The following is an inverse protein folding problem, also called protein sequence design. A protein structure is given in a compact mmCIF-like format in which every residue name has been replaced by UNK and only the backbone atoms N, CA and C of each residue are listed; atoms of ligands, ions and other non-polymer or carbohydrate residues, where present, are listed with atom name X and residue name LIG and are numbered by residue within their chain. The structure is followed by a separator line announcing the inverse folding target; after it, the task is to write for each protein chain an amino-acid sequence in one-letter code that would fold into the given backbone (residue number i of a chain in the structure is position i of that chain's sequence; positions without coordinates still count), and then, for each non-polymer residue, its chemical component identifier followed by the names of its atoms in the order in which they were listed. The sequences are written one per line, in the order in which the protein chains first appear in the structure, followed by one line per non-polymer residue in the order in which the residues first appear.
data_IF_452621671753
#
_entry.id   IF_452621671753
#
_cell.length_a   1.000
_cell.length_b   1.000
_cell.length_c   1.000
_cell.angle_alpha   90.00
_cell.angle_beta   90.00
_cell.angle_gamma   90.00
#
_symmetry.space_group_name_H-M   'P 1'
#
loop_
_entity.id
_entity.type
_entity.pdbx_description
1 polymer ?
#
# COMPACT_ATOMS: atom_id res chain seq x y z
N UNK A 1 -11.88 6.80 17.65
CA UNK A 1 -11.12 8.06 17.65
C UNK A 1 -11.36 9.07 16.29
N UNK A 2 -12.54 9.84 16.45
CA UNK A 2 -12.77 10.85 15.23
C UNK A 2 -11.13 11.38 14.43
N UNK A 3 -11.34 11.24 12.83
CA UNK A 3 -10.12 12.32 12.46
C UNK A 3 -9.50 13.03 12.30
N UNK A 4 -10.16 14.04 13.74
CA UNK A 4 -9.57 15.26 14.47
C UNK A 4 -8.47 15.03 15.24
N UNK A 5 -8.33 13.69 15.26
CA UNK A 5 -7.42 13.17 16.94
C UNK A 5 -6.11 12.38 16.45
N UNK A 6 -6.05 12.21 14.99
CA UNK A 6 -4.63 12.07 14.47
C UNK A 6 -4.20 12.85 14.03
N UNK A 7 -4.76 14.44 13.67
CA UNK A 7 -3.69 15.90 13.41
C UNK A 7 -3.45 16.36 14.42
N UNK A 8 -4.33 16.51 15.80
CA UNK A 8 -4.06 17.07 17.07
C UNK A 8 -2.51 16.30 17.62
N UNK A 9 -2.92 14.72 17.84
CA UNK A 9 -1.82 14.11 18.67
C UNK A 9 -0.62 14.17 17.96
N UNK A 10 0.25 14.26 18.32
CA UNK A 10 1.83 14.33 18.12
C UNK A 10 2.22 12.63 17.61
N UNK A 11 1.86 12.04 19.01
CA UNK A 11 2.46 10.13 18.96
C UNK A 11 1.48 9.50 17.65
N UNK A 12 0.57 10.35 17.37
CA UNK A 12 -0.36 9.58 16.43
C UNK A 12 0.11 9.74 15.06
N UNK A 13 0.37 11.23 14.81
CA UNK A 13 1.14 11.80 13.84
C UNK A 13 2.57 11.18 13.69
N UNK A 14 3.05 10.80 14.49
CA UNK A 14 4.17 10.04 14.19
C UNK A 14 4.61 8.61 13.63
N UNK A 15 3.42 7.91 13.94
CA UNK A 15 3.29 6.51 13.63
C UNK A 15 2.43 6.43 12.41
N UNK A 16 1.69 7.50 11.59
CA UNK A 16 1.25 7.40 10.85
C UNK A 16 2.09 7.61 9.72
N UNK A 17 3.17 9.03 9.96
CA UNK A 17 4.22 9.06 9.32
C UNK A 17 5.26 8.02 8.66
N UNK A 18 5.23 7.19 10.22
CA UNK A 18 6.12 6.17 10.01
C UNK A 18 5.59 4.78 9.48
N UNK A 19 3.87 4.74 9.48
CA UNK A 19 3.83 3.87 8.29
C UNK A 19 3.20 4.32 6.85
N UNK A 20 3.06 5.63 6.51
CA UNK A 20 3.48 5.92 5.23
C UNK A 20 4.74 5.18 4.66
N UNK A 21 5.85 5.71 5.28
CA UNK A 21 7.48 5.03 5.25
C UNK A 21 7.77 3.85 4.65
N UNK A 22 7.05 2.78 5.93
CA UNK A 22 6.97 1.16 5.56
C UNK A 22 6.44 1.32 4.44
N UNK A 23 4.78 1.54 4.42
CA UNK A 23 3.60 1.13 3.42
C UNK A 23 4.78 1.61 1.95
N UNK A 24 5.48 3.00 1.68
CA UNK A 24 6.40 2.87 0.38
C UNK A 24 7.42 2.42 0.32
N UNK A 25 8.11 1.51 1.75
CA UNK A 25 9.35 0.85 1.47
C UNK A 25 8.43 -0.51 0.91
N UNK A 26 7.39 -1.43 1.10
CA UNK A 26 6.37 -2.21 1.18
C UNK A 26 6.30 -2.28 -0.70
N UNK A 27 5.83 -1.10 -1.40
CA UNK A 27 5.71 -0.64 -2.35
C UNK A 27 6.68 -0.78 -3.61
N UNK A 28 8.09 -0.17 -3.07
CA UNK A 28 9.24 -0.06 -4.02
C UNK A 28 9.51 -2.18 -4.03
N UNK A 29 9.36 -2.87 -2.50
CA UNK A 29 9.62 -3.88 -2.76
C UNK A 29 9.15 -4.70 -3.59
N UNK A 30 7.54 -4.73 -3.74
CA UNK A 30 6.67 -5.70 -4.35
C UNK A 30 6.89 -4.65 -5.91
N UNK A 31 6.90 -3.75 -6.21
CA UNK A 31 7.56 -3.37 -7.78
C UNK A 31 8.66 -3.98 -8.17
N UNK A 32 9.97 -3.75 -7.25
CA UNK A 32 11.15 -4.32 -7.65
C UNK A 32 11.00 -5.56 -7.37
N UNK A 33 10.57 -6.89 -6.81
CA UNK A 33 10.27 -7.82 -6.69
C UNK A 33 9.53 -8.51 -7.95
N UNK A 34 8.20 -8.14 -8.22
CA UNK A 34 8.00 -8.77 -9.50
C UNK A 34 8.47 -8.24 -10.78
N UNK A 35 9.32 -7.00 -11.11
CA UNK A 35 10.12 -7.17 -11.67
C UNK A 35 11.26 -7.82 -11.82
N UNK A 36 11.79 -8.02 -10.94
CA UNK A 36 12.77 -8.86 -11.05
C UNK A 36 11.97 -10.45 -11.28
N UNK A 37 11.38 -11.01 -11.39
CA UNK A 37 10.54 -12.24 -10.79
C UNK A 37 9.91 -12.50 -12.59
N UNK A 38 9.45 -11.66 -13.45
CA UNK A 38 9.05 -11.35 -14.43
C UNK A 38 10.10 -11.21 -15.75
N UNK A 39 10.97 -10.10 -15.65
CA UNK A 39 11.62 -10.05 -16.60
C UNK A 39 13.19 -10.84 -16.36
N UNK A 40 13.42 -11.28 -15.03
CA UNK A 40 14.70 -11.70 -15.46
C UNK A 40 15.03 -13.50 -14.86
N UNK A 41 13.82 -13.70 -14.56
CA UNK A 41 13.59 -14.84 -14.00
C UNK A 41 12.50 -15.61 -15.00
N UNK A 42 11.57 -14.81 -15.67
CA UNK A 42 10.39 -15.11 -16.82
C UNK A 42 9.32 -16.16 -16.03
N UNK A 43 9.36 -15.64 -14.64
CA UNK A 43 7.72 -16.33 -13.99
C UNK A 43 7.17 -15.80 -14.77
N UNK A 44 5.95 -16.65 -14.70
CA UNK A 44 4.65 -16.38 -15.09
C UNK A 44 3.86 -15.14 -13.98
N UNK A 45 3.54 -14.23 -14.64
CA UNK A 45 2.58 -13.25 -14.09
C UNK A 45 2.54 -13.27 -12.32
N UNK A 46 1.32 -14.20 -12.81
CA UNK A 46 0.35 -14.79 -11.85
C UNK A 46 1.41 -15.07 -10.36
N UNK A 47 2.13 -16.08 -10.81
CA UNK A 47 3.03 -15.97 -9.91
C UNK A 47 3.94 -15.11 -8.70
N UNK A 48 4.68 -14.44 -10.43
CA UNK A 48 5.90 -13.41 -9.69
C UNK A 48 4.75 -12.17 -8.98
N UNK A 49 3.15 -12.00 -8.74
CA UNK A 49 2.39 -10.73 -8.55
C UNK A 49 1.93 -11.82 -7.16
N UNK A 50 1.89 -12.73 -7.04
CA UNK A 50 1.71 -13.31 -5.64
C UNK A 50 2.73 -13.40 -4.61
N UNK A 51 3.91 -14.21 -5.15
CA UNK A 51 5.32 -13.90 -4.59
C UNK A 51 5.64 -12.44 -4.11
N UNK A 52 5.40 -11.57 -4.82
CA UNK A 52 5.86 -10.24 -4.93
C UNK A 52 4.62 -9.28 -4.19
N UNK A 53 3.73 -9.68 -3.90
CA UNK A 53 2.95 -9.08 -2.80
C UNK A 53 3.23 -9.92 -1.41
N UNK A 54 3.62 -11.16 -1.52
CA UNK A 54 3.91 -11.91 -0.24
C UNK A 54 4.69 -11.54 0.57
N UNK A 55 6.22 -10.90 -0.05
CA UNK A 55 7.36 -10.25 0.15
C UNK A 55 6.91 -8.87 0.49
N UNK A 56 5.89 -8.00 0.16
CA UNK A 56 6.02 -6.71 0.56
C UNK A 56 5.48 -6.59 1.83
N UNK A 57 4.26 -7.30 2.08
CA UNK A 57 3.65 -7.23 3.17
C UNK A 57 4.60 -8.01 4.21
N UNK A 58 5.34 -9.29 4.15
CA UNK A 58 6.15 -9.48 5.31
C UNK A 58 7.28 -8.14 5.55
N UNK A 59 7.58 -7.88 4.62
CA UNK A 59 8.87 -6.60 4.51
C UNK A 59 7.79 -5.18 5.71
N UNK A 60 6.71 -5.13 5.39
CA UNK A 60 5.70 -4.27 5.85
C UNK A 60 5.37 -4.42 7.27
N UNK A 61 4.74 -5.45 7.88
CA UNK A 61 4.79 -6.40 9.17
C UNK A 61 6.33 -6.22 10.08
N UNK A 62 7.55 -6.76 9.06
CA UNK A 62 9.09 -6.44 9.93
C UNK A 62 9.00 -5.01 10.48
N UNK A 63 8.59 -4.14 9.47
CA UNK A 63 8.92 -2.55 9.75
C UNK A 63 8.07 -2.15 10.94
N UNK A 64 6.74 -2.50 10.52
CA UNK A 64 5.80 -1.90 11.53
C UNK A 64 5.70 -2.55 13.09
N UNK A 65 6.20 -3.49 13.01
CA UNK A 65 6.28 -4.66 13.97
C UNK A 65 7.69 -4.07 14.90
N UNK A 66 8.83 -3.80 14.39
CA UNK A 66 9.69 -3.13 14.85
C UNK A 66 10.18 -2.07 14.88
N UNK A 67 9.19 -1.06 14.49
CA UNK A 67 9.95 0.53 14.10
C UNK A 67 8.33 1.25 14.25
N UNK A 68 7.29 1.07 13.86
CA UNK A 68 5.90 1.83 13.92
C UNK A 68 5.50 1.72 15.21
N UNK A 69 5.47 0.27 15.68
CA UNK A 69 4.75 0.02 16.74
C UNK A 69 5.58 -1.17 18.21
N UNK A 70 6.97 -0.73 18.23
CA UNK A 70 7.64 -1.58 19.25
C UNK A 70 7.43 -2.46 20.64
N UNK A 71 6.22 -1.41 20.75
CA UNK A 71 5.30 -1.98 22.13
C UNK A 71 4.33 -3.15 21.26
N UNK A 72 3.81 -3.27 20.59
CA UNK A 72 3.22 -4.37 19.92
C UNK A 72 4.10 -6.03 20.31
N UNK A 73 5.25 -6.05 20.75
CA UNK A 73 6.19 -7.15 20.72
C UNK A 73 5.17 -8.59 22.02
N UNK A 74 4.99 -7.87 22.86
CA UNK A 74 3.77 -8.72 23.96
C UNK A 74 2.80 -9.47 23.31
N UNK A 75 2.59 -9.96 21.94
CA UNK A 75 1.80 -11.00 21.62
C UNK A 75 2.06 -11.67 20.75
N UNK A 76 1.87 -13.01 20.36
CA UNK A 76 2.02 -13.99 19.80
C UNK A 76 2.45 -13.90 18.02
N UNK A 77 3.53 -14.01 18.00
CA UNK A 77 3.76 -13.40 16.00
C UNK A 77 2.78 -14.03 15.22
N UNK A 78 2.91 -15.29 15.11
CA UNK A 78 1.81 -15.82 14.29
C UNK A 78 0.17 -15.34 14.05
N UNK A 79 -0.51 -15.01 14.97
CA UNK A 79 -1.38 -14.24 15.05
C UNK A 79 -1.88 -12.87 14.72
N UNK A 80 -0.58 -12.35 14.96
CA UNK A 80 -0.18 -10.57 13.89
C UNK A 80 0.09 -11.04 12.38
N UNK A 81 0.58 -12.02 12.00
CA UNK A 81 1.17 -12.42 10.62
C UNK A 81 -0.07 -12.34 9.93
N UNK A 82 -0.85 -13.90 10.64
CA UNK A 82 -2.38 -13.84 10.13
C UNK A 82 -3.29 -12.97 9.67
N UNK A 83 -3.55 -11.92 11.10
CA UNK A 83 -4.56 -10.53 10.51
C UNK A 83 -3.75 -9.25 9.81
N UNK A 84 -2.50 -9.46 9.88
CA UNK A 84 -1.94 -8.35 9.18
C UNK A 84 -1.91 -9.10 7.27
N UNK A 85 -1.74 -10.31 7.23
CA UNK A 85 -1.81 -10.95 5.51
C UNK A 85 -3.34 -10.71 5.56
N UNK A 86 -4.29 -11.44 6.04
CA UNK A 86 -6.44 -11.35 5.92
C UNK A 86 -6.01 -9.70 5.10
N UNK A 87 -5.90 -8.68 6.38
CA UNK A 87 -5.80 -7.11 5.90
C UNK A 87 -4.91 -6.69 5.06
N UNK A 88 -3.88 -7.11 4.28
CA UNK A 88 -3.58 -7.00 2.91
C UNK A 88 -4.33 -7.12 1.76
N UNK A 89 -4.99 -8.65 2.29
CA UNK A 89 -5.51 -9.33 1.09
C UNK A 89 -6.81 -8.47 0.78
N UNK A 90 -7.56 -8.18 1.94
CA UNK A 90 -8.91 -7.69 1.93
C UNK A 90 -8.12 -6.50 0.95
N UNK A 91 -7.19 -5.36 1.55
CA UNK A 91 -6.62 -4.28 0.84
C UNK A 91 -6.50 -4.22 -0.90
N UNK A 92 -6.07 -5.55 -1.21
CA UNK A 92 -6.18 -5.97 -2.51
C UNK A 92 -7.38 -5.56 -2.94
N UNK A 93 -8.29 -6.14 -2.29
CA UNK A 93 -9.63 -7.01 -2.96
C UNK A 93 -10.79 -5.02 -2.80
N UNK A 94 -9.95 -4.40 -2.16
CA UNK A 94 -10.51 -2.59 -2.29
C UNK A 94 -9.55 -2.03 -3.00
N UNK A 95 -8.31 -2.02 -3.60
CA UNK A 95 -7.52 -1.81 -4.39
C UNK A 95 -8.21 -1.63 -5.59
N UNK A 96 -8.27 -2.62 -6.56
CA UNK A 96 -8.70 -3.64 -7.63
C UNK A 96 -9.85 -2.71 -8.36
N UNK A 97 -10.96 -2.67 -7.66
CA UNK A 97 -12.43 -1.77 -8.32
C UNK A 97 -12.02 -0.39 -8.25
N UNK A 98 -11.38 -0.05 -7.15
CA UNK A 98 -10.90 1.17 -7.06
C UNK A 98 -10.06 1.63 -8.15
N UNK A 99 -9.26 1.01 -8.63
CA UNK A 99 -8.52 1.21 -9.49
C UNK A 99 -9.16 0.86 -11.17
N UNK A 100 -9.90 -0.15 -11.22
CA UNK A 100 -10.52 -0.43 -12.43
C UNK A 100 -11.59 0.56 -12.51
N UNK A 101 -12.66 1.32 -11.61
CA UNK A 101 -13.39 2.44 -11.81
C UNK A 101 -13.03 3.78 -12.18
N UNK A 102 -11.66 3.94 -11.36
CA UNK A 102 -10.79 5.21 -11.79
C UNK A 102 -10.03 5.51 -12.69
N UNK A 103 -9.33 4.35 -13.73
CA UNK A 103 -8.43 4.16 -14.51
C UNK A 103 -9.02 4.94 -16.27
N UNK A 104 -10.87 4.40 -16.44
CA UNK A 104 -11.44 4.99 -17.42
C UNK A 104 -11.32 6.60 -17.31
N UNK A 105 -12.08 6.95 -16.69
CA UNK A 105 -12.32 8.34 -16.43
C UNK A 105 -11.13 9.37 -15.95
N UNK A 106 -9.94 9.25 -15.27
CA UNK A 106 -8.67 9.83 -15.38
C UNK A 106 -7.91 9.75 -17.19
N UNK A 107 -8.29 8.59 -17.41
CA UNK A 107 -7.79 8.10 -19.08
C UNK A 107 -8.13 9.50 -19.87
N UNK A 108 -9.78 9.69 -20.10
CA UNK A 108 -9.98 10.54 -20.62
C UNK A 108 -9.87 11.91 -20.42
N UNK A 109 -9.49 12.14 -19.13
CA UNK A 109 -9.22 13.95 -18.77
C UNK A 109 -7.85 14.10 -19.09
N UNK A 110 -6.97 12.60 -18.72
CA UNK A 110 -5.81 13.06 -19.60
C UNK A 110 -5.78 13.35 -21.04
N UNK A 111 -6.18 12.22 -21.41
CA UNK A 111 -6.39 12.81 -23.43
C UNK A 111 -7.05 14.65 -23.84
N UNK A 112 -7.59 14.93 -22.46
CA UNK A 112 -8.35 16.60 -22.62
C UNK A 112 -7.09 17.14 -22.65
N UNK A 113 -5.88 16.73 -22.37
CA UNK A 113 -4.64 18.17 -21.90
C UNK A 113 -4.33 17.62 -23.43
N UNK A 114 -3.99 17.96 -24.50
CA UNK A 114 -3.46 17.91 -25.86
C UNK A 114 -1.94 18.23 -25.19
N UNK A 115 -1.60 18.98 -24.08
CA UNK A 115 -0.58 20.09 -23.80
C UNK A 115 -0.12 19.77 -22.73
N UNK A 116 1.31 18.37 -22.54
CA UNK A 116 2.06 18.17 -22.02
C UNK A 116 3.32 17.36 -22.98
N UNK A 117 4.27 18.40 -23.59
CA UNK A 117 5.33 18.52 -24.06
C UNK A 117 6.37 17.33 -23.30
N UNK A 118 6.55 16.46 -22.84
CA UNK A 118 7.25 15.92 -22.02
C UNK A 118 6.88 14.26 -23.06
N UNK A 119 8.01 13.89 -24.37
CA UNK A 119 7.61 12.68 -24.94
C UNK A 119 8.38 11.49 -24.04
N UNK A 120 8.36 11.63 -22.47
CA UNK A 120 8.12 10.56 -22.01
C UNK A 120 6.85 10.13 -20.78
N UNK A 121 6.48 11.37 -21.00
CA UNK A 121 4.72 11.14 -20.23
C UNK A 121 3.73 11.38 -21.29
N UNK A 122 3.10 9.84 -21.54
CA UNK A 122 1.96 9.46 -22.56
C UNK A 122 0.82 9.93 -21.90
N UNK A 123 -0.20 10.33 -21.98
CA UNK A 123 -1.63 10.26 -21.73
C UNK A 123 -1.98 9.21 -20.70
N UNK A 124 -1.80 8.18 -21.24
CA UNK A 124 -1.61 6.38 -20.59
C UNK A 124 -1.12 6.60 -19.32
N UNK A 125 0.25 6.99 -19.42
CA UNK A 125 1.16 6.46 -18.15
C UNK A 125 0.64 7.60 -17.23
N UNK A 126 -0.21 8.84 -17.29
CA UNK A 126 -0.61 10.01 -16.18
C UNK A 126 -1.75 9.01 -15.76
N UNK A 127 -3.26 8.79 -16.48
CA UNK A 127 -4.27 8.01 -15.90
C UNK A 127 -4.07 6.67 -15.52
N UNK A 128 -3.10 5.87 -16.27
CA UNK A 128 -2.52 4.90 -14.80
C UNK A 128 -2.09 4.88 -13.85
N UNK A 129 -0.91 5.87 -13.37
CA UNK A 129 -0.34 6.50 -12.40
C UNK A 129 -1.04 7.17 -11.46
N UNK A 130 -2.15 8.20 -12.17
CA UNK A 130 -3.00 8.71 -11.35
C UNK A 130 -4.29 7.60 -10.43
N UNK A 131 -4.96 6.97 -11.35
CA UNK A 131 -5.99 5.73 -10.60
C UNK A 131 -5.30 5.06 -9.72
N UNK A 132 -3.92 4.71 -9.99
CA UNK A 132 -2.81 3.45 -9.06
C UNK A 132 -2.89 4.83 -7.90
N UNK A 133 -2.28 5.80 -7.95
CA UNK A 133 -1.90 6.46 -7.02
C UNK A 133 -3.33 6.60 -5.73
N UNK A 134 -4.31 7.37 -6.54
CA UNK A 134 -5.62 7.51 -5.46
C UNK A 134 -6.22 6.09 -4.78
N UNK A 135 -6.02 4.74 -5.78
CA UNK A 135 -6.57 3.57 -5.13
C UNK A 135 -5.50 2.85 -3.55
N UNK A 136 -3.86 3.03 -4.36
CA UNK A 136 -2.84 3.25 -2.92
C UNK A 136 -3.05 3.81 -2.07
N UNK A 137 -3.29 4.99 -1.64
CA UNK A 137 -3.40 6.01 -0.88
C UNK A 137 -5.07 5.65 -0.17
N UNK A 138 -6.18 5.57 -0.85
CA UNK A 138 -7.37 4.78 -0.23
C UNK A 138 -6.98 3.50 0.45
N UNK A 139 -6.44 2.49 -0.09
CA UNK A 139 -5.57 1.15 0.76
C UNK A 139 -4.94 1.57 1.65
N UNK A 140 -3.85 2.61 1.82
CA UNK A 140 -2.84 2.76 2.56
C UNK A 140 -3.54 3.51 4.07
N UNK A 141 -4.82 4.26 3.98
CA UNK A 141 -5.28 4.43 4.84
C UNK A 141 -6.55 3.64 5.15
N UNK A 142 -7.05 2.72 4.51
CA UNK A 142 -7.52 1.36 5.57
C UNK A 142 -6.79 0.84 5.79
N UNK A 143 -5.14 0.26 5.42
CA UNK A 143 -4.62 -0.63 6.45
C UNK A 143 -3.74 0.37 7.12
N UNK A 144 -3.90 1.65 7.95
CA UNK A 144 -3.46 2.01 8.76
C UNK A 144 -4.67 1.90 9.70
N UNK A 145 -5.62 1.93 9.27
CA UNK A 145 -6.96 2.17 10.56
C UNK A 145 -7.27 1.16 10.90
N UNK A 146 -6.81 -0.01 10.34
CA UNK A 146 -7.72 -1.67 10.35
C UNK A 146 -6.62 -2.11 11.12
N UNK A 147 -5.24 -1.91 10.88
CA UNK A 147 -4.45 -2.38 11.70
C UNK A 147 -3.97 -1.96 13.35
N UNK A 148 -4.24 -0.82 13.12
CA UNK A 148 -3.93 0.06 14.43
C UNK A 148 -5.57 -0.29 14.86
N UNK A 149 -6.70 -0.88 15.16
CA UNK A 149 -7.70 -1.41 15.66
C UNK A 149 -7.79 -2.69 15.60
N UNK A 150 -7.07 -3.64 14.83
CA UNK A 150 -7.37 -5.30 14.88
C UNK A 150 -5.86 -5.57 15.64
N UNK A 151 -5.05 -5.01 14.71
CA UNK A 151 -3.47 -5.89 14.85
C UNK A 151 -2.47 -5.27 15.95
N UNK A 152 -3.07 -3.89 16.11
CA UNK A 152 -2.37 -3.06 17.26
C UNK A 152 -3.05 -2.87 18.58
N UNK A 153 -4.30 -3.02 18.56
CA UNK A 153 -5.21 -3.02 19.68
C UNK A 153 -4.96 -2.94 21.27
N UNK A 154 -3.30 -3.10 21.55
CA UNK A 154 -3.02 -3.13 22.91
C UNK A 154 -1.74 -2.36 23.09
N UNK A 155 -1.52 -1.13 21.55
CA UNK A 155 -0.27 -0.55 21.75
C UNK A 155 -1.55 1.21 22.41
N UNK A 156 -1.47 1.75 23.62
CA UNK A 156 -1.86 2.88 24.30
C UNK A 156 -1.32 4.01 23.32
#
# INVERSE_FOLDING_TARGET
MSFANVITNQQERTRFLRFLIVGTIGAIVDFGTFHILVNFFSVPPLLAQTCSFTAAVSSNFIWNRYWTYPDSRSKPIANQILTFFLINIVGLGIRTPIFAWLETPLRRLAEMVPFIPLGFLTADIIGYTGALGVAVLVVMLWNFYVNRYWTYNDVE
#
